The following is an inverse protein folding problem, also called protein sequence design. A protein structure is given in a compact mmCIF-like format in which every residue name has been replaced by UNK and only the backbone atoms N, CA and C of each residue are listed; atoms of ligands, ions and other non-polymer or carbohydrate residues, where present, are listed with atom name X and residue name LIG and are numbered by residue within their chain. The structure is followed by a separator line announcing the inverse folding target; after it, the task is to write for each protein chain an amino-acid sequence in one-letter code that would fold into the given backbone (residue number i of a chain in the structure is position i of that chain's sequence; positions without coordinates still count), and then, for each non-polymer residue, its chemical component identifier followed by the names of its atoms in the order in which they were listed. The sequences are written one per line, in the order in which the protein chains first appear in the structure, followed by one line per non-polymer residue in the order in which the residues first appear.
data_IF_600942077698
#
_entry.id   IF_600942077698
#
_cell.length_a   1.000
_cell.length_b   1.000
_cell.length_c   1.000
_cell.angle_alpha   90.00
_cell.angle_beta   90.00
_cell.angle_gamma   90.00
#
_symmetry.space_group_name_H-M   'P 1'
#
loop_
_entity.id
_entity.type
_entity.pdbx_description
1 polymer ?
#
# COMPACT_ATOMS: atom_id res chain seq x y z
N UNK A 1 -41.26 33.91 7.82
CA UNK A 1 -40.20 33.25 8.25
C UNK A 1 -39.88 32.24 7.97
N UNK A 2 -38.94 31.99 6.69
CA UNK A 2 -38.18 30.75 5.68
C UNK A 2 -37.63 30.29 6.76
N UNK A 3 -37.52 29.28 7.04
CA UNK A 3 -36.66 28.02 7.79
C UNK A 3 -35.41 28.03 6.78
N UNK A 4 -34.68 27.97 7.46
CA UNK A 4 -33.27 28.23 6.57
C UNK A 4 -32.93 26.72 5.86
N UNK A 5 -32.91 27.08 4.58
CA UNK A 5 -32.07 25.01 4.23
C UNK A 5 -31.45 24.49 4.46
N UNK A 6 -31.78 23.68 5.00
CA UNK A 6 -30.71 22.28 5.46
C UNK A 6 -30.00 22.21 4.39
N UNK A 7 -28.89 22.17 4.58
CA UNK A 7 -27.63 22.47 3.51
C UNK A 7 -27.53 20.61 3.86
N UNK A 8 -28.15 20.11 2.88
CA UNK A 8 -28.02 18.28 2.98
C UNK A 8 -26.23 17.97 3.62
N UNK A 9 -25.76 18.09 3.87
CA UNK A 9 -23.98 17.32 4.20
C UNK A 9 -24.16 16.23 3.48
N UNK A 10 -23.25 16.01 2.30
CA UNK A 10 -22.93 14.75 1.61
C UNK A 10 -22.75 13.54 2.44
N UNK A 11 -23.64 12.33 2.33
CA UNK A 11 -23.47 11.04 3.53
C UNK A 11 -21.80 10.81 3.49
N UNK A 12 -20.95 10.43 4.36
CA UNK A 12 -19.61 10.32 4.52
C UNK A 12 -19.13 9.37 3.46
N UNK A 13 -20.23 8.20 3.31
CA UNK A 13 -19.85 7.36 2.27
C UNK A 13 -20.13 8.20 0.56
N UNK A 14 -20.63 9.25 0.46
CA UNK A 14 -20.56 10.25 -1.03
C UNK A 14 -19.14 10.89 -0.65
N UNK A 15 -18.74 11.18 -0.30
CA UNK A 15 -17.18 12.04 -0.25
C UNK A 15 -16.58 11.70 -1.56
N UNK A 16 -15.99 13.18 -1.70
CA UNK A 16 -14.97 12.79 -3.38
C UNK A 16 -14.03 11.73 -3.68
N UNK A 17 -13.37 12.04 -2.05
CA UNK A 17 -12.19 10.47 -2.06
C UNK A 17 -13.06 9.47 -1.58
N UNK A 18 -13.92 9.14 -1.16
CA UNK A 18 -14.49 7.90 -1.17
C UNK A 18 -14.98 6.94 -2.39
N UNK A 19 -15.52 8.04 -3.77
CA UNK A 19 -15.96 7.55 -4.91
C UNK A 19 -14.71 7.41 -5.28
N UNK A 20 -13.62 8.00 -5.30
CA UNK A 20 -12.35 7.38 -6.00
C UNK A 20 -11.90 6.09 -5.29
N UNK A 21 -12.11 5.83 -4.03
CA UNK A 21 -11.39 4.51 -3.61
C UNK A 21 -12.52 3.38 -4.33
N UNK A 22 -14.18 3.92 -4.04
CA UNK A 22 -14.70 2.86 -4.69
C UNK A 22 -14.15 2.36 -6.32
N UNK A 23 -14.12 3.76 -7.42
CA UNK A 23 -13.70 3.50 -7.97
C UNK A 23 -12.12 2.58 -8.60
N UNK A 24 -11.51 2.57 -7.55
CA UNK A 24 -10.28 2.21 -7.12
C UNK A 24 -10.57 0.65 -7.51
N UNK A 25 -11.50 0.12 -6.42
CA UNK A 25 -11.64 -1.14 -6.50
C UNK A 25 -12.10 -1.70 -7.34
N UNK A 26 -13.15 -1.13 -8.36
CA UNK A 26 -13.63 -1.86 -9.73
C UNK A 26 -12.77 -1.29 -10.82
N UNK A 27 -11.66 -0.95 -10.85
CA UNK A 27 -10.41 -0.72 -11.37
C UNK A 27 -9.77 -2.04 -11.56
N UNK A 28 -9.02 -1.90 -10.44
CA UNK A 28 -8.26 -3.43 -9.83
C UNK A 28 -9.30 -4.32 -9.99
N UNK A 29 -10.55 -4.72 -9.60
CA UNK A 29 -11.14 -5.58 -10.39
C UNK A 29 -10.51 -6.03 -11.95
N UNK A 30 -11.31 -5.21 -12.63
CA UNK A 30 -11.06 -5.47 -13.90
C UNK A 30 -9.68 -5.68 -14.16
N UNK A 31 -8.29 -5.14 -13.49
CA UNK A 31 -7.29 -5.13 -13.70
C UNK A 31 -6.89 -6.89 -13.55
N UNK A 32 -7.25 -7.36 -12.18
CA UNK A 32 -7.35 -8.89 -12.01
C UNK A 32 -7.59 -9.62 -12.95
N UNK A 33 -8.93 -9.63 -13.53
CA UNK A 33 -9.79 -10.15 -14.74
C UNK A 33 -8.56 -10.06 -16.09
N UNK A 34 -8.39 -9.49 -16.19
CA UNK A 34 -7.48 -9.53 -17.71
C UNK A 34 -5.81 -9.75 -17.72
N UNK A 35 -5.60 -9.76 -15.68
CA UNK A 35 -3.83 -10.64 -15.49
C UNK A 35 -3.15 -11.25 -16.56
N UNK A 36 -4.28 -12.90 -17.20
CA UNK A 36 -3.69 -13.74 -17.84
C UNK A 36 -3.68 -13.29 -19.03
N UNK A 37 -4.81 -12.70 -19.76
CA UNK A 37 -5.33 -11.92 -21.05
C UNK A 37 -3.97 -11.02 -22.11
N UNK A 38 -3.86 -10.15 -20.93
CA UNK A 38 -3.24 -8.79 -21.34
C UNK A 38 -2.59 -8.36 -20.25
N UNK A 39 -1.33 -8.62 -20.10
CA UNK A 39 -0.37 -8.58 -19.07
C UNK A 39 -0.14 -6.65 -19.09
N UNK A 40 -0.26 -6.16 -20.00
CA UNK A 40 0.42 -4.77 -20.19
C UNK A 40 -0.75 -3.81 -19.59
N UNK A 41 -2.01 -4.53 -20.25
CA UNK A 41 -3.41 -3.49 -19.61
C UNK A 41 -3.45 -3.73 -18.35
N UNK A 42 -3.47 -5.09 -17.89
CA UNK A 42 -3.23 -5.28 -16.55
C UNK A 42 -1.91 -4.15 -15.44
N UNK A 43 -0.85 -3.85 -15.91
CA UNK A 43 -0.17 -3.23 -15.26
C UNK A 43 -0.50 -1.51 -15.63
N UNK A 44 -0.98 -1.49 -16.93
CA UNK A 44 -1.74 -0.02 -17.03
C UNK A 44 -3.06 0.29 -15.93
N UNK A 45 -3.96 -0.50 -15.93
CA UNK A 45 -5.05 -0.62 -15.23
C UNK A 45 -4.58 -0.84 -13.48
N UNK A 46 -3.67 -1.75 -13.13
CA UNK A 46 -3.33 -1.56 -11.80
C UNK A 46 -2.11 -0.07 -11.78
N UNK A 47 -1.71 -0.20 -12.06
CA UNK A 47 -1.01 1.33 -11.91
C UNK A 47 -1.62 2.78 -11.80
N UNK A 48 -2.35 2.84 -12.74
CA UNK A 48 -3.46 3.58 -12.90
C UNK A 48 -4.40 3.81 -11.02
N UNK A 49 -4.76 2.78 -11.02
CA UNK A 49 -5.56 2.44 -9.53
C UNK A 49 -4.92 2.73 -8.70
N UNK A 50 -3.35 2.55 -8.73
CA UNK A 50 -2.11 2.95 -7.35
C UNK A 50 -2.21 4.10 -7.63
N UNK A 51 -2.19 5.28 -8.69
CA UNK A 51 -1.99 6.89 -8.94
C UNK A 51 -2.99 7.09 -8.40
N UNK A 52 -4.32 6.32 -8.63
CA UNK A 52 -5.51 6.91 -7.87
C UNK A 52 -5.36 7.45 -6.30
N UNK A 53 -4.71 6.55 -5.08
CA UNK A 53 -4.82 6.42 -4.01
C UNK A 53 -3.73 7.80 -3.82
N UNK A 54 -3.08 7.87 -4.51
CA UNK A 54 -2.37 9.66 -4.11
C UNK A 54 -3.44 10.68 -3.89
N UNK A 55 -4.37 10.77 -5.38
CA UNK A 55 -5.70 11.77 -5.41
C UNK A 55 -6.92 11.77 -4.52
N UNK A 56 -7.03 10.06 -4.08
CA UNK A 56 -7.86 10.21 -2.61
C UNK A 56 -7.74 11.31 -1.17
N UNK A 57 -6.22 11.22 -0.78
CA UNK A 57 -5.72 11.68 0.04
C UNK A 57 -5.40 13.24 -0.08
N UNK A 58 -5.57 13.42 -1.51
CA UNK A 58 -5.34 14.45 -1.76
C UNK A 58 -6.76 15.48 -1.90
N UNK A 59 -7.38 14.93 -1.91
CA UNK A 59 -9.32 15.52 -2.67
C UNK A 59 -9.64 15.19 -0.87
N UNK A 60 -9.17 14.19 -0.36
CA UNK A 60 -9.80 14.38 1.56
C UNK A 60 -9.22 15.62 2.40
N UNK A 61 -7.90 16.31 1.92
CA UNK A 61 -7.57 17.43 2.81
C UNK A 61 -8.01 18.70 1.54
N UNK A 62 -7.81 18.87 0.22
CA UNK A 62 -8.21 19.81 -0.13
C UNK A 62 -9.85 20.28 0.04
N UNK A 63 -10.82 19.26 0.55
CA UNK A 63 -12.51 19.50 0.62
C UNK A 63 -11.95 19.12 1.92
N UNK A 64 -11.57 18.93 3.08
CA UNK A 64 -11.85 19.10 4.61
C UNK A 64 -12.85 17.53 4.35
N UNK A 65 -12.44 16.59 3.62
CA UNK A 65 -13.26 15.14 3.83
C UNK A 65 -12.78 14.42 4.27
N UNK A 66 -11.69 14.41 5.20
CA UNK A 66 -11.22 13.44 5.96
C UNK A 66 -12.01 12.89 6.87
N UNK A 67 -11.82 11.32 6.63
CA UNK A 67 -12.98 10.45 7.53
C UNK A 67 -12.14 9.22 8.04
N UNK A 68 -12.50 8.57 9.11
CA UNK A 68 -12.24 7.13 9.84
C UNK A 68 -12.83 6.24 8.56
N UNK A 69 -13.90 6.14 7.98
CA UNK A 69 -14.70 5.20 7.29
C UNK A 69 -13.55 5.55 5.79
N UNK A 70 -13.04 6.23 5.27
CA UNK A 70 -12.72 6.61 3.95
C UNK A 70 -11.23 6.39 4.57
N UNK A 71 -10.30 6.61 5.57
CA UNK A 71 -9.22 6.20 6.06
C UNK A 71 -8.73 4.68 6.27
N UNK A 72 -9.63 4.08 6.51
CA UNK A 72 -9.95 2.42 6.32
C UNK A 72 -10.42 1.97 5.18
N UNK A 73 -11.29 2.83 4.34
CA UNK A 73 -11.53 1.82 3.08
C UNK A 73 -9.86 2.12 2.29
N UNK A 74 -9.80 3.10 2.27
CA UNK A 74 -8.19 3.34 1.80
C UNK A 74 -7.23 2.15 2.02
N UNK A 75 -6.71 1.92 3.07
CA UNK A 75 -5.88 1.11 3.67
C UNK A 75 -6.23 -0.61 3.20
N UNK A 76 -7.54 -0.68 3.56
CA UNK A 76 -8.28 -2.19 2.84
C UNK A 76 -8.24 -2.44 0.79
N UNK A 77 -7.97 -1.02 0.44
CA UNK A 77 -8.20 -1.35 -1.25
C UNK A 77 -6.43 -1.79 -1.40
N UNK A 78 -5.79 -0.79 -0.83
CA UNK A 78 -4.44 -1.25 -0.85
C UNK A 78 -3.92 -2.74 -0.08
N UNK A 79 -4.11 -3.07 0.73
CA UNK A 79 -3.58 -4.30 1.58
C UNK A 79 -3.94 -4.96 0.77
N UNK A 80 -4.96 -5.42 0.07
CA UNK A 80 -6.07 -6.56 -0.72
C UNK A 80 -5.22 -6.35 -2.33
N UNK A 81 -5.11 -5.15 -2.57
CA UNK A 81 -4.45 -4.79 -4.30
C UNK A 81 -3.03 -5.63 -4.12
N UNK A 82 -2.34 -5.49 -3.08
CA UNK A 82 -0.85 -5.44 -3.53
C UNK A 82 -0.90 -7.17 -2.89
N UNK A 83 -1.31 -7.64 -1.85
CA UNK A 83 -2.01 -9.07 -1.96
C UNK A 83 -2.09 -9.79 -3.03
N UNK A 84 -2.90 -9.84 -3.97
CA UNK A 84 -3.45 -10.51 -4.79
C UNK A 84 -2.49 -9.90 -6.09
N UNK A 85 -1.60 -8.78 -6.09
CA UNK A 85 -0.71 -8.95 -6.83
C UNK A 85 0.49 -9.91 -6.49
N UNK A 86 1.02 -9.87 -5.06
CA UNK A 86 1.91 -10.62 -4.67
C UNK A 86 1.41 -11.85 -4.64
N UNK A 87 0.37 -12.72 -4.67
CA UNK A 87 -0.24 -13.79 -4.82
C UNK A 87 -0.23 -14.53 -6.03
N UNK A 88 -0.41 -13.61 -7.10
CA UNK A 88 -0.04 -13.99 -8.53
C UNK A 88 1.01 -13.79 -8.73
N UNK A 89 2.25 -13.13 -8.48
CA UNK A 89 3.71 -13.32 -8.66
C UNK A 89 3.93 -14.51 -7.67
N UNK A 90 3.40 -15.48 -6.59
CA UNK A 90 4.34 -16.63 -6.25
C UNK A 90 3.54 -17.66 -6.70
N UNK A 91 2.48 -17.58 -7.83
CA UNK A 91 1.91 -18.32 -9.03
C UNK A 91 3.47 -18.33 -10.07
N UNK A 92 3.57 -17.34 -10.38
CA UNK A 92 4.78 -17.59 -11.79
C UNK A 92 6.23 -17.31 -11.43
N UNK A 93 6.59 -17.20 -9.95
CA UNK A 93 7.99 -17.83 -9.99
C UNK A 93 7.73 -19.01 -9.17
N UNK A 94 9.13 -19.61 -9.43
CA UNK A 94 9.92 -20.36 -8.05
C UNK A 94 10.64 -20.53 -7.73
N UNK A 95 11.50 -20.72 -6.16
CA UNK A 95 10.57 -20.69 -5.19
C UNK A 95 9.30 -19.48 -5.08
N UNK A 96 8.12 -19.56 -4.81
CA UNK A 96 7.08 -18.70 -4.80
C UNK A 96 7.01 -17.95 -3.54
N UNK A 97 8.00 -18.66 -2.47
CA UNK A 97 7.07 -18.71 -0.66
C UNK A 97 8.04 -17.28 -0.68
N UNK A 98 8.92 -16.63 -1.56
CA UNK A 98 9.96 -15.12 -0.82
C UNK A 98 8.41 -14.22 -1.07
N UNK A 99 7.40 -14.22 -2.12
CA UNK A 99 6.31 -13.54 -2.10
C UNK A 99 5.04 -13.81 -1.28
N UNK A 100 5.02 -14.98 -0.85
CA UNK A 100 3.98 -14.96 -0.05
C UNK A 100 4.58 -14.63 1.81
N UNK A 101 5.14 -14.33 2.12
CA UNK A 101 6.19 -14.09 3.07
C UNK A 101 6.30 -12.48 3.54
N UNK A 102 6.41 -12.18 2.22
CA UNK A 102 6.29 -10.76 1.83
C UNK A 102 4.78 -10.31 1.92
N UNK A 103 3.97 -10.86 1.18
CA UNK A 103 2.38 -10.83 1.71
C UNK A 103 2.02 -10.68 3.33
N UNK A 104 2.35 -11.92 3.60
CA UNK A 104 2.52 -11.86 5.40
C UNK A 104 2.91 -10.90 6.00
N UNK A 105 4.18 -10.61 5.21
CA UNK A 105 4.77 -9.36 6.55
C UNK A 105 3.89 -7.88 6.17
N UNK A 106 3.53 -8.05 4.94
CA UNK A 106 2.88 -6.69 4.48
C UNK A 106 1.21 -6.53 5.47
N UNK A 107 0.51 -7.64 5.01
CA UNK A 107 -0.69 -7.63 5.97
C UNK A 107 -0.39 -7.32 7.26
N UNK A 108 0.14 -7.99 7.87
CA UNK A 108 0.09 -8.30 10.04
C UNK A 108 1.07 -7.10 10.22
N UNK A 109 1.85 -6.26 9.37
CA UNK A 109 2.35 -4.92 9.78
C UNK A 109 1.56 -3.92 9.54
N UNK A 110 0.76 -3.40 8.54
CA UNK A 110 -0.55 -2.82 8.56
C UNK A 110 -1.35 -2.79 9.78
N UNK A 111 -2.08 -4.87 9.89
CA UNK A 111 -2.93 -4.75 10.46
C UNK A 111 -2.61 -4.22 12.39
N UNK A 112 -1.24 -4.99 12.89
CA UNK A 112 -0.70 -4.75 14.22
C UNK A 112 -0.70 -2.63 14.32
N UNK A 113 -0.60 -2.21 12.94
CA UNK A 113 -0.31 -0.82 12.84
C UNK A 113 -2.08 -0.03 13.21
N UNK A 114 -2.47 -0.58 12.70
CA UNK A 114 -4.07 0.17 12.58
C UNK A 114 -4.58 -0.19 14.42
N UNK A 115 -4.55 -1.43 14.73
CA UNK A 115 -4.95 -1.63 16.17
C UNK A 115 -4.41 -1.00 17.25
N UNK A 116 -3.30 -1.02 16.94
CA UNK A 116 -2.45 -0.50 17.99
C UNK A 116 -2.67 1.20 17.86
N UNK A 117 -2.81 2.10 16.83
CA UNK A 117 -3.29 3.20 16.99
C UNK A 117 -4.97 3.47 16.89
N UNK A 118 -5.57 2.53 17.12
CA UNK A 118 -6.84 2.57 17.41
C UNK A 118 -7.32 2.40 18.65
N UNK A 119 -6.35 1.58 19.49
CA UNK A 119 -6.47 1.77 20.63
C UNK A 119 -5.56 3.16 21.72
N UNK A 120 -4.47 3.24 21.21
CA UNK A 120 -4.16 4.82 21.37
C UNK A 120 -4.85 5.58 20.95
N UNK A 121 -5.75 5.74 20.51
CA UNK A 121 -6.71 7.58 20.22
C UNK A 121 -6.67 7.87 19.14
N UNK A 122 -5.99 7.13 18.33
CA UNK A 122 -5.11 7.92 17.65
C UNK A 122 -5.82 7.96 15.83
N UNK A 123 -6.10 9.12 15.26
CA UNK A 123 -7.06 9.62 14.26
C UNK A 123 -6.20 8.83 13.28
N UNK A 124 -5.10 8.80 12.89
CA UNK A 124 -4.63 8.06 11.60
C UNK A 124 -3.05 7.03 12.07
N UNK A 125 -3.29 5.76 11.58
CA UNK A 125 -2.31 4.74 11.63
C UNK A 125 -0.84 5.07 11.56
N UNK A 126 -0.90 6.59 10.72
CA UNK A 126 0.31 6.88 10.07
C UNK A 126 0.79 8.01 11.14
N UNK A 127 0.52 7.95 12.23
CA UNK A 127 0.63 8.94 13.53
C UNK A 127 1.62 8.20 14.56
N UNK A 128 3.48 8.08 13.98
CA UNK A 128 4.01 7.02 14.49
C UNK A 128 5.10 8.44 15.53
N UNK A 129 4.26 9.34 16.17
CA UNK A 129 5.10 10.72 16.14
C UNK A 129 5.81 9.90 17.91
N UNK A 130 4.85 9.45 18.96
CA UNK A 130 5.20 8.28 20.17
C UNK A 130 6.23 7.44 20.25
N UNK A 131 6.95 7.08 18.51
CA UNK A 131 7.61 5.93 18.39
C UNK A 131 8.85 6.12 19.44
N UNK A 132 9.63 5.22 19.55
CA UNK A 132 10.72 5.68 20.20
C UNK A 132 12.46 5.37 18.58
N UNK A 133 11.64 4.98 17.32
CA UNK A 133 12.07 4.20 16.11
C UNK A 133 12.33 5.27 15.03
N UNK A 134 13.30 5.89 14.76
CA UNK A 134 14.07 7.07 14.07
C UNK A 134 13.60 6.50 12.52
N UNK A 135 13.56 5.70 11.74
CA UNK A 135 13.29 5.29 10.79
C UNK A 135 11.95 5.42 10.21
N UNK A 136 10.99 4.68 11.42
CA UNK A 136 9.71 5.00 11.26
C UNK A 136 8.92 6.24 11.63
N UNK A 137 9.47 6.86 12.09
CA UNK A 137 9.59 8.30 11.89
C UNK A 137 9.89 9.09 10.72
N UNK A 138 10.77 9.04 10.72
CA UNK A 138 11.11 9.58 8.74
C UNK A 138 10.14 8.88 7.94
N UNK A 139 9.68 7.96 7.69
CA UNK A 139 8.91 7.22 6.86
C UNK A 139 7.27 8.16 7.35
N UNK A 140 6.82 7.97 8.15
CA UNK A 140 5.90 9.10 8.07
C UNK A 140 5.72 9.74 8.33
N UNK A 141 6.86 10.65 8.60
CA UNK A 141 6.80 12.33 8.89
C UNK A 141 7.85 13.00 7.61
N UNK A 142 8.13 12.42 6.57
CA UNK A 142 8.54 12.73 5.68
C UNK A 142 7.58 12.53 4.17
N UNK A 143 6.74 12.83 3.78
CA UNK A 143 5.51 12.82 2.63
C UNK A 143 6.51 12.33 1.82
N UNK A 144 7.42 12.54 0.93
CA UNK A 144 8.17 12.31 -0.08
C UNK A 144 8.83 10.80 -0.27
N UNK A 145 9.66 10.89 1.05
CA UNK A 145 10.09 9.54 1.34
C UNK A 145 9.00 8.20 1.72
N UNK A 146 8.38 8.41 2.00
CA UNK A 146 6.75 7.79 2.05
C UNK A 146 6.20 6.95 0.37
N UNK A 147 6.31 8.11 -0.12
CA UNK A 147 5.90 8.07 -1.80
C UNK A 147 7.00 7.47 -2.38
N UNK A 148 8.32 7.96 -1.90
CA UNK A 148 9.17 6.67 -2.60
C UNK A 148 9.10 5.14 -2.36
N UNK A 149 9.53 5.04 -1.20
CA UNK A 149 9.27 3.64 -0.58
C UNK A 149 7.60 2.74 -1.29
N UNK A 150 6.38 3.39 -1.06
CA UNK A 150 5.71 2.71 -1.76
C UNK A 150 5.40 2.80 -3.40
N UNK A 151 5.76 3.59 -4.10
CA UNK A 151 5.79 3.92 -5.19
C UNK A 151 6.82 2.62 -5.76
N UNK A 152 7.84 2.46 -5.12
CA UNK A 152 8.95 1.77 -5.38
C UNK A 152 8.52 0.40 -4.89
N UNK A 153 7.63 -0.31 -4.36
CA UNK A 153 7.58 -1.48 -4.34
C UNK A 153 6.27 -2.02 -5.15
N UNK A 154 5.43 -0.85 -5.14
CA UNK A 154 4.27 -1.46 -6.31
C UNK A 154 5.12 -1.51 -7.70
N UNK A 155 5.70 -0.58 -8.07
CA UNK A 155 6.32 -0.52 -9.55
C UNK A 155 7.37 -1.79 -9.46
N UNK A 156 8.03 -2.18 -8.63
CA UNK A 156 8.71 -3.53 -8.42
C UNK A 156 8.46 -4.72 -8.86
N UNK A 157 6.64 -4.73 -8.07
CA UNK A 157 5.96 -5.98 -8.37
C UNK A 157 5.57 -5.71 -9.52
N UNK A 158 5.09 -4.57 -10.05
CA UNK A 158 4.52 -4.81 -11.80
C UNK A 158 6.05 -5.10 -12.43
N UNK A 159 7.12 -4.70 -12.77
CA UNK A 159 8.35 -4.95 -13.45
C UNK A 159 8.40 -6.45 -12.92
N UNK A 160 8.38 -7.03 -11.95
CA UNK A 160 8.43 -8.32 -11.57
C UNK A 160 6.95 -9.21 -12.71
N UNK A 161 6.30 -8.75 -12.25
CA UNK A 161 4.71 -9.26 -13.29
C UNK A 161 5.32 -9.48 -14.88
N UNK A 162 5.50 -8.10 -14.99
CA UNK A 162 5.58 -7.66 -16.64
C UNK A 162 7.02 -8.87 -17.36
N UNK A 163 7.43 -8.96 -16.77
CA UNK A 163 9.18 -9.57 -16.88
C UNK A 163 8.56 -11.29 -16.43
N UNK A 164 7.38 -11.42 -15.56
CA UNK A 164 7.04 -13.41 -15.31
C UNK A 164 7.60 -13.89 -16.86
N UNK A 165 7.68 -14.68 -17.48
CA UNK A 165 7.52 -15.86 -18.43
C UNK A 165 6.72 -16.62 -17.51
N UNK A 166 5.85 -17.24 -19.01
CA UNK A 166 4.90 -17.98 -18.77
C UNK A 166 5.47 -19.39 -17.86
N UNK A 167 6.65 -20.21 -18.34
CA UNK A 167 7.39 -21.15 -17.72
C UNK A 167 7.87 -20.69 -16.38
N UNK A 168 7.23 -20.53 -15.63
CA UNK A 168 7.95 -20.60 -13.82
C UNK A 168 8.98 -20.45 -13.78
N UNK A 169 9.34 -19.14 -14.07
CA UNK A 169 10.79 -18.64 -13.59
C UNK A 169 11.13 -18.17 -12.93
N UNK A 170 13.38 -18.86 -12.34
CA UNK A 170 13.68 -18.55 -11.52
C UNK A 170 13.72 -16.86 -11.18
N UNK A 171 13.65 -15.92 -10.12
CA UNK A 171 13.75 -14.43 -9.77
C UNK A 171 14.67 -14.29 -10.04
N UNK A 172 15.73 -14.92 -9.58
CA UNK A 172 17.43 -14.56 -10.46
C UNK A 172 17.84 -14.45 -12.02
N UNK A 173 16.96 -15.20 -12.63
CA UNK A 173 16.97 -15.33 -14.29
C UNK A 173 16.45 -13.68 -14.53
N UNK A 174 14.97 -13.67 -14.14
CA UNK A 174 14.08 -12.29 -14.20
C UNK A 174 15.36 -11.50 -13.68
N UNK A 175 15.40 -11.34 -12.69
CA UNK A 175 17.02 -9.98 -12.23
C UNK A 175 17.67 -9.65 -13.02
N UNK A 176 18.52 -10.77 -13.73
CA UNK A 176 19.69 -10.71 -14.18
C UNK A 176 19.16 -10.27 -15.73
N UNK A 177 18.27 -10.51 -16.04
CA UNK A 177 17.70 -10.63 -17.54
C UNK A 177 17.55 -8.98 -17.34
N UNK A 178 16.60 -8.52 -16.31
CA UNK A 178 16.50 -7.19 -16.27
C UNK A 178 17.59 -6.20 -16.14
N UNK A 179 18.93 -6.83 -15.27
CA UNK A 179 20.21 -5.70 -15.42
C UNK A 179 20.83 -5.65 -17.09
N UNK A 180 20.53 -6.84 -17.74
CA UNK A 180 21.09 -6.50 -19.29
C UNK A 180 20.05 -5.64 -19.96
N UNK A 181 19.46 -5.41 -20.16
CA UNK A 181 18.32 -4.01 -20.21
C UNK A 181 19.47 -3.14 -20.32
N UNK A 182 18.64 -2.04 -21.40
CA UNK A 182 18.67 -0.62 -21.27
C UNK A 182 19.00 0.10 -20.01
N UNK A 183 20.35 0.89 -19.95
CA UNK A 183 20.25 1.77 -18.67
C UNK A 183 19.27 2.42 -17.87
N UNK A 184 18.14 3.11 -18.65
CA UNK A 184 17.44 3.15 -18.03
C UNK A 184 16.25 2.40 -17.45
N UNK A 185 16.10 1.37 -18.09
CA UNK A 185 15.27 0.32 -17.17
C UNK A 185 16.32 -0.31 -15.95
N UNK A 186 17.59 -0.68 -16.30
CA UNK A 186 18.10 -0.83 -14.68
C UNK A 186 18.22 -0.26 -13.71
N UNK A 187 18.32 1.65 -14.69
CA UNK A 187 18.06 2.45 -13.47
C UNK A 187 17.18 2.65 -12.21
N UNK A 188 16.01 2.40 -13.46
CA UNK A 188 14.58 2.30 -12.84
C UNK A 188 14.48 0.98 -11.97
N UNK A 189 15.03 -0.04 -12.20
CA UNK A 189 14.77 -1.34 -11.44
C UNK A 189 15.86 -1.12 -10.08
N UNK A 190 16.99 -0.72 -10.17
CA UNK A 190 17.71 -0.73 -8.81
C UNK A 190 17.38 0.13 -8.30
N UNK A 191 16.69 1.38 -8.25
CA UNK A 191 15.72 2.59 -7.92
C UNK A 191 14.97 1.71 -7.11
N UNK A 192 14.02 1.22 -7.45
CA UNK A 192 12.67 0.54 -7.02
C UNK A 192 12.97 -0.47 -5.70
N UNK A 193 13.99 -1.40 -6.37
CA UNK A 193 14.65 -2.46 -5.57
C UNK A 193 15.19 -1.71 -4.00
N UNK A 194 15.42 -0.52 -3.98
CA UNK A 194 16.10 0.24 -3.27
C UNK A 194 14.72 0.65 -1.86
N UNK A 195 13.94 0.95 -2.65
CA UNK A 195 13.30 1.48 -2.21
C UNK A 195 11.84 0.25 -1.54
N UNK A 196 11.72 -0.43 -2.22
CA UNK A 196 11.60 -2.14 -1.34
C UNK A 196 11.87 -2.27 -0.60
N UNK A 197 13.10 -2.47 -0.79
CA UNK A 197 14.24 -3.34 0.38
C UNK A 197 13.95 -1.82 2.01
N UNK A 198 13.78 -1.11 1.80
CA UNK A 198 13.48 -0.19 2.76
C UNK A 198 12.58 -0.44 3.19
N UNK A 199 11.42 -0.11 2.39
CA UNK A 199 9.97 -1.01 3.06
C UNK A 199 9.56 -1.83 3.99
N UNK A 200 10.50 -3.16 2.95
CA UNK A 200 10.44 -4.36 4.16
C UNK A 200 11.10 -3.95 5.48
N UNK A 201 12.39 -3.08 5.42
CA UNK A 201 12.79 -3.29 6.51
C UNK A 201 11.71 -1.85 7.86
N UNK A 202 11.34 -1.41 7.27
CA UNK A 202 9.73 -0.35 7.67
C UNK A 202 8.62 -1.19 8.04
N UNK A 203 8.23 -2.37 7.21
CA UNK A 203 7.17 -2.54 7.77
C UNK A 203 7.52 -3.73 8.64
N UNK A 204 8.67 -4.56 8.66
CA UNK A 204 9.01 -5.46 10.36
C UNK A 204 9.27 -4.23 11.28
N UNK A 205 9.62 -3.25 11.09
CA UNK A 205 10.05 -2.00 12.38
C UNK A 205 8.76 -1.47 12.78
N UNK A 206 7.82 -1.51 12.00
CA UNK A 206 6.37 -1.07 11.90
C UNK A 206 5.28 -2.21 13.00
N UNK A 207 5.72 -3.26 12.33
CA UNK A 207 4.97 -4.34 13.22
C UNK A 207 5.84 -4.69 14.72
N UNK A 208 6.80 -4.92 14.87
CA UNK A 208 6.98 -4.44 16.10
C UNK A 208 7.00 -3.28 17.07
N UNK A 209 6.98 -2.20 16.55
CA UNK A 209 6.66 -1.11 17.19
C UNK A 209 4.86 -1.39 17.71
N UNK A 210 4.02 -1.31 17.02
CA UNK A 210 2.73 -1.53 17.04
C UNK A 210 2.48 -3.26 17.47
N UNK A 211 3.45 -3.75 18.07
CA UNK A 211 3.03 -4.92 18.85
C UNK A 211 3.23 -4.29 20.40
N UNK A 212 4.64 -3.56 20.79
CA UNK A 212 4.69 -2.87 21.83
C UNK A 212 3.83 -2.13 22.42
N UNK A 213 3.66 -1.52 21.30
CA UNK A 213 2.46 0.13 21.95
C UNK A 213 1.20 -1.10 22.72
N UNK A 214 0.72 -1.95 22.01
CA UNK A 214 -0.54 -3.09 22.57
C UNK A 214 -0.06 -3.77 23.79
N UNK A 215 1.37 -3.81 24.25
CA UNK A 215 1.69 -4.41 25.19
C UNK A 215 1.68 -3.07 26.57
N UNK A 216 2.17 -2.35 25.82
CA UNK A 216 1.96 -1.00 26.58
C UNK A 216 0.38 -0.76 27.58
N UNK A 217 -0.42 -1.22 26.16
CA UNK A 217 -1.66 -0.57 26.94
C UNK A 217 -2.09 -1.99 27.84
N UNK A 218 -2.23 -2.78 27.42
CA UNK A 218 -2.26 -4.04 28.52
C UNK A 218 -2.28 -3.72 30.14
N UNK A 219 -0.98 -3.22 29.92
CA UNK A 219 0.07 -3.04 31.28
C UNK A 219 -0.97 -1.67 32.09
N UNK A 220 -1.00 -0.60 31.03
CA UNK A 220 -1.93 0.30 31.61
C UNK A 220 -3.34 -0.12 31.93
N UNK A 221 -3.93 -0.94 31.34
CA UNK A 221 -5.27 -1.51 31.97
C UNK A 221 -5.76 -2.35 32.93
N UNK A 222 -4.24 -3.32 33.38
CA UNK A 222 -3.97 -4.20 34.39
C UNK A 222 -3.69 -3.65 35.95
N UNK A 223 -3.79 -2.23 35.80
CA UNK A 223 -3.45 -1.15 36.89
C UNK A 223 -4.26 -1.12 37.62
#
# INVERSE_FOLDING_TARGET
MAQPSSEKTPSVYLYIPNIIGYFRIIINFIAFAVCYSNRVLFAILYFFSFFCDGLDGWFARKFNQASTFGAVLDMVTDRVSTACLLALLSQFYRPGLVFLILLGLDITSHWFQMYSSFLSGKTSHKDVKDTGNWLLKLYYGHRPFMAFCCVASEVLYIILFLYADEKSTSLLNVCRGLMKQSPLIVFVFVSTLIGWALKQVINVIQMKTAADACVVFDLKRGK
#
